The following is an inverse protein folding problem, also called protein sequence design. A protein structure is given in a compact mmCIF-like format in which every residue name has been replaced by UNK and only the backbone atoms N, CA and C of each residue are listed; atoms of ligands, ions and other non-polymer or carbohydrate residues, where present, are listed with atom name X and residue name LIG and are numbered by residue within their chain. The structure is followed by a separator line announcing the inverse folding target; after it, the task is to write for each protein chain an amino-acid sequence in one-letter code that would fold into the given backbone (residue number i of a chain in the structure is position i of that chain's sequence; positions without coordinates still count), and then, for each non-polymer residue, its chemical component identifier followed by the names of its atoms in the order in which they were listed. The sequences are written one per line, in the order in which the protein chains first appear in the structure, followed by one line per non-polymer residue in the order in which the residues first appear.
data_IF_668842200551
#
_entry.id   IF_668842200551
#
_cell.length_a   1.000
_cell.length_b   1.000
_cell.length_c   1.000
_cell.angle_alpha   90.00
_cell.angle_beta   90.00
_cell.angle_gamma   90.00
#
_symmetry.space_group_name_H-M   'P 1'
#
loop_
_entity.id
_entity.type
_entity.pdbx_description
1 polymer ?
#
# COMPACT_ATOMS: atom_id res chain seq x y z
N UNK A 1 67.96 -2.73 -15.50
CA UNK A 1 69.61 -3.44 -15.18
C UNK A 1 69.15 -2.51 -13.03
N UNK A 2 68.51 -2.67 -12.40
CA UNK A 2 68.71 -4.44 -11.52
C UNK A 2 69.54 -4.49 -10.64
N UNK A 3 68.20 -4.45 -9.31
CA UNK A 3 68.80 -5.28 -8.32
C UNK A 3 70.26 -4.52 -7.48
N UNK A 4 70.53 -4.33 -5.75
CA UNK A 4 69.89 -5.06 -4.81
C UNK A 4 70.32 -4.16 -3.75
N UNK A 5 68.97 -4.26 -3.17
CA UNK A 5 68.82 -4.38 -1.54
C UNK A 5 70.13 -4.48 -0.28
N UNK A 6 69.35 -3.90 0.98
CA UNK A 6 69.32 -4.35 2.27
C UNK A 6 69.65 -3.20 3.59
N UNK A 7 68.09 -3.13 4.07
CA UNK A 7 67.57 -2.63 5.14
C UNK A 7 67.35 -3.59 6.30
N UNK A 8 67.86 -4.06 7.79
CA UNK A 8 67.19 -4.33 8.48
C UNK A 8 67.29 -3.73 9.67
N UNK A 9 66.04 -3.40 10.41
CA UNK A 9 66.67 -4.59 11.78
C UNK A 9 64.78 -4.85 12.36
N UNK A 10 64.88 -5.93 12.89
CA UNK A 10 64.84 -6.40 14.61
C UNK A 10 64.20 -5.18 15.06
N UNK A 11 63.19 -5.37 16.03
CA UNK A 11 62.18 -6.69 16.39
C UNK A 11 61.57 -5.80 17.92
N UNK A 12 60.32 -5.59 17.93
CA UNK A 12 59.44 -5.15 19.13
C UNK A 12 58.14 -4.93 19.36
N UNK A 13 57.52 -6.36 19.77
CA UNK A 13 56.43 -6.98 20.37
C UNK A 13 55.60 -6.29 20.53
N UNK A 14 54.86 -6.78 21.31
CA UNK A 14 52.98 -6.74 20.35
C UNK A 14 51.87 -6.10 21.33
N UNK A 15 50.80 -5.92 20.61
CA UNK A 15 49.37 -5.38 21.32
C UNK A 15 48.94 -4.37 21.85
N UNK A 16 47.61 -4.26 21.33
CA UNK A 16 46.44 -2.98 21.39
C UNK A 16 45.92 -2.17 20.74
N UNK A 17 45.54 -1.86 19.71
CA UNK A 17 44.53 -1.59 19.22
C UNK A 17 44.21 -1.95 17.60
N UNK A 18 43.41 -3.09 17.91
CA UNK A 18 42.86 -3.74 16.70
C UNK A 18 41.24 -4.72 17.32
N UNK A 19 40.51 -3.89 18.54
CA UNK A 19 39.48 -4.31 18.13
C UNK A 19 38.47 -3.10 18.43
N UNK A 20 38.00 -2.59 17.64
CA UNK A 20 36.98 -1.74 17.31
C UNK A 20 36.55 -2.11 15.90
N UNK A 21 35.38 -2.58 15.75
CA UNK A 21 34.21 -3.18 14.90
C UNK A 21 33.90 -4.58 15.45
N UNK A 22 33.89 -5.22 16.14
CA UNK A 22 32.85 -6.31 16.32
C UNK A 22 31.63 -5.68 17.16
N UNK A 23 30.62 -5.59 16.58
CA UNK A 23 29.33 -5.52 16.75
C UNK A 23 28.37 -5.62 15.43
N UNK A 24 28.26 -6.48 14.48
CA UNK A 24 27.59 -7.12 13.92
C UNK A 24 26.23 -7.27 14.85
N UNK A 25 25.69 -6.32 15.29
CA UNK A 25 23.91 -7.05 15.29
C UNK A 25 23.98 -6.66 13.79
N UNK A 26 23.78 -8.43 13.47
CA UNK A 26 22.46 -7.87 12.53
C UNK A 26 21.43 -7.70 12.91
N UNK A 27 21.06 -7.13 12.34
CA UNK A 27 19.31 -6.06 12.72
C UNK A 27 18.58 -7.34 12.06
N UNK A 28 17.48 -8.21 13.32
CA UNK A 28 16.95 -9.11 12.89
C UNK A 28 15.73 -8.62 12.40
N UNK A 29 15.71 -8.38 11.37
CA UNK A 29 14.21 -7.86 10.68
C UNK A 29 13.05 -8.79 11.68
N UNK A 30 11.89 -8.32 12.28
CA UNK A 30 11.11 -8.82 12.49
C UNK A 30 10.51 -10.10 11.73
N UNK A 31 10.66 -11.03 12.62
CA UNK A 31 10.18 -12.10 11.27
C UNK A 31 8.36 -12.41 11.12
N UNK A 32 8.07 -12.08 10.19
CA UNK A 32 6.65 -12.46 9.87
C UNK A 32 5.96 -13.50 9.10
N UNK A 33 4.85 -14.35 9.69
CA UNK A 33 4.69 -15.28 9.34
C UNK A 33 3.35 -15.05 9.01
N UNK A 34 2.83 -15.41 7.71
CA UNK A 34 1.00 -15.43 7.36
C UNK A 34 0.89 -16.76 7.71
N UNK A 35 -0.67 -16.44 8.50
CA UNK A 35 -1.57 -17.23 8.89
C UNK A 35 -2.85 -17.55 7.76
N UNK A 36 -2.92 -18.39 7.41
CA UNK A 36 -4.02 -18.66 6.27
C UNK A 36 -4.37 -17.81 5.39
N UNK A 37 -3.50 -17.17 4.43
CA UNK A 37 -3.34 -16.46 3.78
C UNK A 37 -4.09 -14.85 4.04
N UNK A 38 -4.28 -14.91 5.04
CA UNK A 38 -5.05 -13.65 5.37
C UNK A 38 -4.51 -12.61 6.68
N UNK A 39 -3.90 -13.44 7.53
CA UNK A 39 -2.96 -12.48 8.74
C UNK A 39 -1.70 -12.99 8.51
N UNK A 40 -1.20 -11.73 9.25
CA UNK A 40 0.38 -11.22 9.04
C UNK A 40 0.82 -11.52 11.08
N UNK A 41 1.55 -12.21 11.22
CA UNK A 41 1.85 -13.00 13.01
C UNK A 41 3.04 -11.97 12.84
N UNK A 42 3.57 -11.38 14.04
CA UNK A 42 4.77 -10.86 14.33
C UNK A 42 4.75 -10.67 15.77
N UNK A 43 5.93 -10.91 16.31
CA UNK A 43 6.25 -10.65 18.06
C UNK A 43 7.00 -9.02 18.26
N UNK A 44 6.27 -8.80 19.07
CA UNK A 44 6.66 -7.66 19.31
C UNK A 44 6.73 -7.45 21.38
N UNK A 45 7.18 -6.54 22.14
CA UNK A 45 6.98 -6.45 23.12
C UNK A 45 6.04 -6.86 23.92
N UNK A 46 4.93 -6.60 23.26
CA UNK A 46 3.89 -6.43 24.23
C UNK A 46 2.54 -8.02 24.04
N UNK A 47 3.51 -9.30 23.66
CA UNK A 47 3.09 -10.11 22.61
C UNK A 47 2.90 -10.21 21.30
N UNK A 48 1.61 -11.33 20.78
CA UNK A 48 1.86 -10.98 19.54
C UNK A 48 0.71 -10.49 19.13
N UNK A 49 1.62 -9.84 18.23
CA UNK A 49 0.68 -9.36 16.88
C UNK A 49 -0.24 -9.68 15.43
N UNK A 50 -0.92 -9.53 15.54
CA UNK A 50 -2.16 -9.73 14.33
C UNK A 50 -2.26 -9.07 14.14
N UNK A 51 -2.23 -8.85 12.37
CA UNK A 51 -2.73 -7.96 11.16
C UNK A 51 -3.49 -8.58 10.24
N UNK A 52 -4.67 -7.75 9.94
CA UNK A 52 -5.13 -8.82 9.06
C UNK A 52 -4.98 -7.83 7.43
N UNK A 53 -4.48 -9.03 7.10
CA UNK A 53 -3.44 -8.44 5.19
C UNK A 53 -4.32 -7.29 4.34
N UNK A 54 -5.60 -8.19 4.02
CA UNK A 54 -6.32 -7.17 3.10
C UNK A 54 -7.00 -5.90 3.84
N UNK A 55 -7.24 -5.93 4.90
CA UNK A 55 -7.70 -4.42 5.34
C UNK A 55 -6.48 -3.72 5.54
N UNK A 56 -5.40 -3.99 6.16
CA UNK A 56 -4.18 -3.22 6.28
C UNK A 56 -3.60 -2.09 4.90
N UNK A 57 -4.00 -3.51 3.14
CA UNK A 57 -3.78 -3.30 2.31
C UNK A 57 -4.50 -1.82 1.62
N UNK A 58 -5.71 -2.17 2.17
CA UNK A 58 -7.03 -1.05 2.16
C UNK A 58 -6.77 0.37 2.71
N UNK A 59 -5.78 0.02 4.10
CA UNK A 59 -5.53 1.50 4.73
C UNK A 59 -4.61 2.18 3.73
N UNK A 60 -3.42 1.27 3.73
CA UNK A 60 -2.28 2.05 3.19
C UNK A 60 -2.22 2.35 1.55
N UNK A 61 -3.72 2.04 0.73
CA UNK A 61 -3.82 2.42 -0.33
C UNK A 61 -5.04 3.33 -0.36
N UNK A 62 -5.80 3.59 0.60
CA UNK A 62 -6.60 4.89 0.66
C UNK A 62 -5.94 5.88 1.38
N UNK A 63 -4.75 6.13 1.92
CA UNK A 63 -4.05 6.81 2.36
C UNK A 63 -3.03 7.46 1.29
N UNK A 64 -2.54 6.39 0.80
CA UNK A 64 -1.88 6.80 -0.66
C UNK A 64 -2.85 7.81 -1.97
N UNK A 65 -4.07 7.01 -2.10
CA UNK A 65 -4.89 7.51 -2.99
C UNK A 65 -5.54 9.11 -2.48
N UNK A 66 -5.59 8.99 -1.46
CA UNK A 66 -6.03 10.35 -0.61
C UNK A 66 -5.21 11.27 -1.03
N UNK A 67 -3.93 11.16 -0.96
CA UNK A 67 -2.95 12.04 -1.33
C UNK A 67 -2.79 12.11 -2.63
N UNK A 68 -2.96 11.20 -3.32
CA UNK A 68 -2.95 11.44 -5.16
C UNK A 68 -4.09 12.72 -5.01
N UNK A 69 -4.85 12.86 -4.94
CA UNK A 69 -6.29 13.45 -5.29
C UNK A 69 -5.90 14.65 -4.73
N UNK A 70 -5.61 14.94 -3.40
CA UNK A 70 -5.36 16.29 -2.62
C UNK A 70 -4.33 16.98 -3.10
N UNK A 71 -3.53 16.50 -4.03
CA UNK A 71 -1.96 17.15 -4.49
C UNK A 71 -2.16 16.77 -5.68
N UNK A 72 -3.21 16.54 -6.55
CA UNK A 72 -3.34 16.20 -7.93
C UNK A 72 -1.67 15.59 -8.87
N UNK A 73 -1.59 14.39 -7.74
CA UNK A 73 -0.12 13.32 -8.24
C UNK A 73 -0.24 12.15 -9.06
N UNK A 74 -1.48 11.93 -9.46
CA UNK A 74 -2.01 10.70 -10.15
C UNK A 74 -0.55 10.67 -11.52
N UNK A 75 0.01 9.20 -11.55
CA UNK A 75 0.03 9.48 -12.89
C UNK A 75 -0.56 8.37 -13.61
N UNK A 76 -0.79 8.48 -15.03
CA UNK A 76 -1.22 7.88 -15.98
C UNK A 76 -0.27 7.18 -16.81
N UNK A 77 -0.99 5.89 -16.65
CA UNK A 77 -0.08 5.09 -17.94
C UNK A 77 -1.66 4.76 -19.27
N UNK A 78 -1.08 4.85 -20.59
CA UNK A 78 -2.22 4.17 -21.53
C UNK A 78 -2.50 3.17 -22.13
N UNK A 79 -3.68 2.84 -22.01
CA UNK A 79 -3.68 1.38 -22.34
C UNK A 79 -3.83 1.27 -23.60
N UNK A 80 -3.49 0.56 -24.54
CA UNK A 80 -3.07 -0.32 -25.98
C UNK A 80 -4.41 -0.04 -26.65
N UNK A 81 -5.20 -0.71 -25.99
CA UNK A 81 -6.94 -0.52 -26.20
C UNK A 81 -7.69 -0.05 -25.19
N UNK A 82 -8.08 1.21 -25.83
CA UNK A 82 -9.09 2.13 -25.05
C UNK A 82 -10.31 1.19 -25.15
N UNK A 83 -10.83 1.24 -23.54
CA UNK A 83 -11.87 0.68 -23.27
C UNK A 83 -13.15 1.46 -22.96
N UNK A 84 -14.26 1.04 -23.87
CA UNK A 84 -15.22 1.90 -24.21
C UNK A 84 -16.63 1.80 -23.25
N UNK A 85 -17.03 2.86 -21.80
CA UNK A 85 -17.69 2.53 -21.25
C UNK A 85 -19.56 3.37 -21.77
N UNK A 86 -20.55 3.07 -21.47
CA UNK A 86 -21.89 3.07 -21.85
C UNK A 86 -22.06 3.91 -20.48
N UNK A 87 -22.78 5.06 -20.07
CA UNK A 87 -23.32 5.43 -18.96
C UNK A 87 -25.10 5.65 -19.36
N UNK A 88 -25.97 5.32 -18.02
CA UNK A 88 -27.35 6.32 -18.12
C UNK A 88 -26.73 8.18 -18.03
N UNK A 89 -27.68 8.44 -17.89
CA UNK A 89 -27.25 9.95 -18.01
C UNK A 89 -27.13 10.38 -16.35
N UNK A 90 -27.86 10.11 -15.27
CA UNK A 90 -27.41 9.67 -13.73
C UNK A 90 -25.90 9.74 -13.66
N UNK A 91 -25.51 8.20 -13.99
CA UNK A 91 -24.07 8.03 -14.13
C UNK A 91 -23.04 8.72 -14.73
N UNK A 92 -23.37 9.44 -16.37
CA UNK A 92 -22.60 10.47 -16.79
C UNK A 92 -22.43 11.77 -16.05
N UNK A 93 -23.69 12.00 -15.60
CA UNK A 93 -23.50 13.10 -14.54
C UNK A 93 -22.74 13.25 -13.60
N UNK A 94 -23.43 12.39 -12.85
CA UNK A 94 -21.96 11.53 -11.72
C UNK A 94 -20.59 11.69 -11.70
N UNK A 95 -20.14 11.15 -12.57
CA UNK A 95 -18.97 10.92 -13.50
C UNK A 95 -18.39 12.24 -13.75
N UNK A 96 -18.92 13.17 -14.64
CA UNK A 96 -18.64 14.83 -14.79
C UNK A 96 -18.45 15.87 -13.17
N UNK A 97 -18.82 15.21 -12.08
CA UNK A 97 -19.07 15.86 -10.95
C UNK A 97 -17.31 15.42 -10.83
N UNK A 98 -17.18 14.25 -10.53
CA UNK A 98 -15.85 13.76 -9.77
C UNK A 98 -14.94 13.38 -11.51
N UNK A 99 -14.61 14.06 -12.09
CA UNK A 99 -13.90 13.66 -13.40
C UNK A 99 -12.36 14.67 -13.06
N UNK A 100 -12.52 15.62 -12.88
CA UNK A 100 -11.36 16.13 -12.07
C UNK A 100 -10.38 15.20 -10.88
N UNK A 101 -11.01 14.49 -10.34
CA UNK A 101 -10.35 13.19 -9.39
C UNK A 101 -10.23 12.13 -9.85
N UNK A 102 -10.82 11.77 -10.84
CA UNK A 102 -10.52 10.83 -11.83
C UNK A 102 -9.11 10.84 -11.98
N UNK A 103 -9.37 12.33 -13.07
CA UNK A 103 -7.83 12.48 -13.67
C UNK A 103 -6.52 12.89 -12.40
N UNK A 104 -7.01 13.33 -11.36
CA UNK A 104 -5.90 12.98 -10.18
C UNK A 104 -5.52 11.95 -9.97
N UNK A 105 -6.26 10.93 -9.86
CA UNK A 105 -6.07 9.32 -9.65
C UNK A 105 -5.21 9.19 -10.82
N UNK A 106 -5.00 9.55 -11.84
CA UNK A 106 -4.61 8.76 -12.75
C UNK A 106 -5.20 8.47 -14.10
N UNK A 107 -6.71 8.50 -14.19
CA UNK A 107 -7.59 8.26 -15.18
C UNK A 107 -7.42 9.00 -16.36
N UNK A 108 -7.31 8.85 -17.64
CA UNK A 108 -7.63 9.31 -18.76
C UNK A 108 -8.69 9.11 -19.51
N UNK A 109 -9.49 9.88 -19.55
CA UNK A 109 -11.11 9.11 -20.10
C UNK A 109 -11.15 10.46 -21.41
N UNK A 110 -12.06 10.55 -21.88
CA UNK A 110 -12.33 11.50 -22.92
C UNK A 110 -13.86 10.77 -23.29
N UNK A 111 -14.94 11.92 -23.22
CA UNK A 111 -16.31 12.18 -24.35
C UNK A 111 -16.47 11.71 -25.40
N UNK A 112 -17.05 10.85 -25.69
CA UNK A 112 -17.70 10.16 -26.60
C UNK A 112 -19.15 10.77 -27.56
N UNK A 113 -19.61 11.39 -26.48
CA UNK A 113 -21.06 11.92 -26.70
C UNK A 113 -21.84 10.54 -26.30
N UNK A 114 -23.33 10.99 -26.06
CA UNK A 114 -24.60 10.33 -25.87
C UNK A 114 -24.27 9.76 -24.58
N UNK A 115 -23.70 10.06 -23.24
CA UNK A 115 -23.27 9.08 -22.23
C UNK A 115 -22.38 8.21 -22.50
N UNK A 116 -21.36 8.49 -23.42
CA UNK A 116 -20.26 7.25 -23.28
C UNK A 116 -19.00 7.67 -23.22
N UNK A 117 -18.03 6.89 -22.88
CA UNK A 117 -16.50 7.48 -22.55
C UNK A 117 -15.45 6.72 -22.88
N UNK A 118 -14.42 7.04 -23.33
CA UNK A 118 -13.67 6.06 -23.57
C UNK A 118 -12.44 6.24 -22.17
N UNK A 119 -12.18 5.04 -21.90
CA UNK A 119 -11.12 4.77 -20.99
C UNK A 119 -9.61 4.68 -21.46
N UNK A 120 -8.82 5.49 -21.73
CA UNK A 120 -7.63 6.07 -22.67
C UNK A 120 -6.32 5.62 -22.05
N UNK A 121 -6.42 5.78 -20.39
CA UNK A 121 -5.63 5.45 -19.54
C UNK A 121 -5.83 5.40 -18.21
N UNK A 122 -5.39 4.63 -17.17
CA UNK A 122 -5.48 4.33 -15.97
C UNK A 122 -3.95 4.60 -15.07
N UNK A 123 -4.16 4.36 -14.07
CA UNK A 123 -3.08 4.62 -12.74
C UNK A 123 -2.28 3.84 -13.43
N UNK A 124 -0.80 3.91 -12.94
CA UNK A 124 0.51 3.76 -13.63
C UNK A 124 0.64 1.91 -12.93
N UNK A 125 0.38 2.19 -11.83
CA UNK A 125 0.41 1.27 -10.34
C UNK A 125 -0.55 0.45 -10.43
N UNK A 126 -1.84 0.23 -11.16
CA UNK A 126 -2.65 -0.80 -11.82
C UNK A 126 -2.33 -1.77 -12.77
N UNK A 127 -1.89 -2.83 -12.31
CA UNK A 127 -2.15 -3.72 -13.26
C UNK A 127 -2.69 -5.06 -13.20
N UNK A 128 -3.59 -6.01 -14.80
CA UNK A 128 -4.15 -6.98 -14.69
C UNK A 128 -5.61 -5.92 -13.90
N UNK A 129 -6.30 -4.81 -14.19
CA UNK A 129 -7.58 -4.29 -13.32
C UNK A 129 -8.72 -4.17 -14.55
N UNK A 130 -9.62 -4.22 -14.43
CA UNK A 130 -10.83 -4.14 -14.96
C UNK A 130 -11.26 -2.57 -14.82
N UNK A 131 -11.20 -2.09 -16.12
CA UNK A 131 -11.11 -0.19 -15.71
C UNK A 131 -12.47 -0.06 -15.65
N UNK A 132 -13.04 -0.66 -16.42
CA UNK A 132 -14.65 -0.57 -17.12
C UNK A 132 -15.21 -0.65 -15.30
N UNK A 133 -14.98 -1.61 -14.59
CA UNK A 133 -15.80 -2.36 -13.32
C UNK A 133 -15.66 -1.23 -12.51
N UNK A 134 -13.93 -0.84 -12.31
CA UNK A 134 -13.13 0.26 -11.34
C UNK A 134 -14.03 1.55 -11.44
N UNK A 135 -14.11 1.95 -12.66
CA UNK A 135 -14.53 3.60 -12.93
C UNK A 135 -16.07 3.46 -12.87
N UNK A 136 -16.97 2.35 -13.05
CA UNK A 136 -18.79 1.75 -12.18
C UNK A 136 -18.41 1.90 -11.07
N UNK A 137 -17.91 1.21 -10.38
CA UNK A 137 -17.73 1.35 -9.12
C UNK A 137 -17.37 2.55 -7.65
N UNK A 138 -16.61 3.63 -8.37
CA UNK A 138 -16.44 5.12 -8.18
C UNK A 138 -17.69 5.58 -8.31
N UNK A 139 -18.03 5.94 -9.75
CA UNK A 139 -19.56 6.57 -9.85
C UNK A 139 -20.69 6.04 -8.85
N UNK A 140 -20.91 4.17 -9.04
CA UNK A 140 -21.76 3.95 -7.89
C UNK A 140 -21.99 4.84 -6.46
N UNK A 141 -20.16 4.43 -6.55
CA UNK A 141 -20.10 5.11 -4.84
C UNK A 141 -20.04 6.77 -4.49
N UNK A 142 -19.90 7.14 -5.59
CA UNK A 142 -20.35 9.06 -5.63
C UNK A 142 -21.84 9.27 -5.46
N UNK A 143 -22.45 8.60 -6.66
CA UNK A 143 -23.57 8.43 -6.31
C UNK A 143 -24.51 7.83 -4.87
N UNK A 144 -24.17 6.76 -4.18
CA UNK A 144 -24.44 6.23 -2.81
C UNK A 144 -24.77 7.67 -1.61
N UNK A 145 -23.92 8.61 -2.24
CA UNK A 145 -23.58 9.98 -1.13
C UNK A 145 -23.65 11.19 -1.90
N UNK A 146 -25.19 11.29 -1.44
CA UNK A 146 -25.20 13.15 -1.55
C UNK A 146 -24.76 14.07 -0.71
N UNK A 147 -23.57 14.00 -0.79
CA UNK A 147 -22.85 15.22 0.20
C UNK A 147 -21.82 15.90 -0.90
N UNK A 148 -22.71 17.04 -0.67
CA UNK A 148 -21.87 18.04 -1.22
C UNK A 148 -20.50 18.35 -1.09
N UNK A 149 -19.98 17.88 -0.05
CA UNK A 149 -18.59 18.48 0.32
C UNK A 149 -17.60 17.83 -0.25
N UNK A 150 -16.29 17.88 -0.29
CA UNK A 150 -15.45 17.82 -1.72
C UNK A 150 -14.66 16.79 -1.01
N UNK A 151 -13.99 17.38 0.74
CA UNK A 151 -13.07 16.13 1.74
C UNK A 151 -13.93 15.05 1.89
N UNK A 152 -15.30 14.93 1.74
CA UNK A 152 -15.97 13.58 2.05
C UNK A 152 -16.05 12.96 0.34
N UNK A 153 -15.92 13.51 -0.31
CA UNK A 153 -16.38 12.87 -1.94
C UNK A 153 -14.94 12.24 -2.28
N UNK A 154 -13.32 13.35 -1.61
CA UNK A 154 -12.25 12.82 -2.45
C UNK A 154 -12.25 11.31 -1.24
N UNK A 155 -12.39 11.44 0.09
CA UNK A 155 -12.22 10.54 1.27
C UNK A 155 -12.83 9.13 0.00
N UNK A 156 -14.12 9.30 -0.18
CA UNK A 156 -15.15 7.80 -0.51
C UNK A 156 -14.24 7.31 -1.73
N UNK A 157 -13.98 8.73 -2.99
CA UNK A 157 -13.10 7.94 -4.05
C UNK A 157 -11.90 7.18 -4.38
N UNK A 158 -11.11 7.31 -2.83
CA UNK A 158 -9.81 6.88 -2.21
C UNK A 158 -10.24 5.55 -1.79
N UNK A 159 -11.05 5.77 -1.06
CA UNK A 159 -11.77 4.00 -0.48
C UNK A 159 -12.72 3.12 -1.36
N UNK A 160 -12.94 3.46 -2.13
CA UNK A 160 -13.70 2.78 -3.74
C UNK A 160 -12.60 1.95 -4.43
N UNK A 161 -11.35 3.13 -4.79
CA UNK A 161 -9.93 2.79 -5.60
C UNK A 161 -9.24 1.51 -4.71
N UNK A 162 -9.38 2.12 -3.18
CA UNK A 162 -8.60 1.03 -2.11
C UNK A 162 -9.07 -0.10 -2.03
N UNK A 163 -10.87 -0.43 -1.82
CA UNK A 163 -11.20 -1.55 -2.27
C UNK A 163 -11.38 -2.67 -2.93
N UNK A 164 -11.34 -1.82 -4.46
CA UNK A 164 -11.05 -2.79 -5.69
C UNK A 164 -9.51 -2.48 -6.19
N UNK A 165 -8.53 -2.16 -5.14
CA UNK A 165 -7.47 -2.56 -6.49
C UNK A 165 -6.80 -3.58 -4.82
N UNK A 166 -6.94 -3.17 -3.56
CA UNK A 166 -6.48 -3.97 -2.67
C UNK A 166 -6.00 -5.50 -2.79
N UNK A 167 -4.98 -6.49 -2.63
CA UNK A 167 -4.85 -7.81 -2.59
C UNK A 167 -6.17 -8.63 -2.17
N UNK A 168 -6.61 -9.39 -3.08
CA UNK A 168 -7.36 -10.18 -2.68
C UNK A 168 -7.42 -11.21 -1.26
N UNK A 169 -8.29 -10.85 -0.58
CA UNK A 169 -8.12 -12.27 0.76
C UNK A 169 -7.29 -13.46 0.42
N UNK A 170 -6.39 -14.15 0.80
CA UNK A 170 -6.26 -15.61 0.73
C UNK A 170 -4.49 -15.14 -0.64
N UNK A 171 -4.49 -14.42 -0.91
CA UNK A 171 -3.17 -14.24 -1.37
C UNK A 171 -1.92 -14.22 -0.42
N UNK A 172 -1.04 -15.91 -1.00
CA UNK A 172 0.05 -15.64 -0.42
C UNK A 172 1.07 -14.56 -0.52
N UNK A 173 1.56 -14.09 0.54
CA UNK A 173 2.65 -13.18 0.86
C UNK A 173 4.25 -13.46 0.91
N UNK A 174 5.02 -13.31 0.23
CA UNK A 174 6.68 -13.33 0.52
C UNK A 174 6.91 -13.12 1.49
N UNK A 175 8.11 -13.30 2.30
CA UNK A 175 8.65 -12.28 3.35
C UNK A 175 8.40 -10.80 3.06
N UNK A 176 9.90 -10.69 2.29
CA UNK A 176 9.55 -9.40 1.68
C UNK A 176 8.12 -8.78 1.55
N UNK A 177 7.54 -9.26 0.69
CA UNK A 177 5.73 -8.13 0.54
C UNK A 177 5.27 -8.15 1.95
N UNK A 178 5.66 -8.74 3.17
CA UNK A 178 4.76 -8.77 4.47
C UNK A 178 5.80 -8.02 4.88
N UNK A 179 7.16 -7.70 4.92
CA UNK A 179 7.52 -7.09 5.55
C UNK A 179 7.44 -5.29 5.11
N UNK A 180 7.24 -5.15 3.84
CA UNK A 180 7.43 -4.11 3.30
C UNK A 180 5.37 -3.62 3.30
N UNK A 181 4.76 -4.34 3.51
CA UNK A 181 3.29 -3.94 3.89
C UNK A 181 3.01 -3.66 5.75
N UNK A 182 4.18 -3.78 6.13
CA UNK A 182 3.68 -4.35 7.87
C UNK A 182 4.52 -2.76 8.11
N UNK A 183 5.58 -2.36 7.25
CA UNK A 183 6.71 -1.17 7.16
C UNK A 183 5.53 0.40 6.72
N UNK A 184 4.84 -0.11 5.89
CA UNK A 184 4.02 1.29 5.30
C UNK A 184 2.17 1.28 5.92
N UNK A 185 2.17 -0.24 6.70
CA UNK A 185 0.67 0.36 7.28
C UNK A 185 0.89 1.27 8.28
N UNK A 186 2.68 1.09 9.32
CA UNK A 186 2.98 1.36 10.47
C UNK A 186 3.22 2.83 10.10
N UNK A 187 3.57 3.50 8.97
CA UNK A 187 4.31 4.84 8.53
C UNK A 187 2.59 5.48 8.12
N UNK A 188 1.38 5.34 8.11
CA UNK A 188 -0.51 5.57 7.73
C UNK A 188 0.01 6.36 9.05
N UNK A 189 -1.25 7.07 9.02
CA UNK A 189 -1.83 7.71 9.79
C UNK A 189 -2.75 7.48 10.91
N UNK A 190 -2.89 6.50 10.65
CA UNK A 190 -3.90 5.13 11.05
C UNK A 190 -3.97 3.93 10.95
N UNK A 191 -2.98 3.41 11.47
CA UNK A 191 -2.77 2.23 11.39
C UNK A 191 -3.73 1.10 11.65
N UNK A 192 -4.26 1.43 12.85
CA UNK A 192 -5.58 0.64 13.69
C UNK A 192 -6.67 0.25 13.04
N UNK A 193 -7.07 1.22 12.39
CA UNK A 193 -8.03 0.74 11.76
C UNK A 193 -8.60 0.99 9.96
N UNK A 194 -9.64 0.24 9.26
CA UNK A 194 -9.60 1.21 7.97
C UNK A 194 -10.54 2.18 8.39
N UNK A 195 -10.79 3.26 7.03
CA UNK A 195 -11.59 4.30 6.73
C UNK A 195 -13.09 4.18 7.24
N UNK A 196 -13.61 2.54 6.95
CA UNK A 196 -15.36 2.36 7.51
C UNK A 196 -14.53 2.23 8.70
N UNK A 197 -13.89 2.15 9.62
CA UNK A 197 -13.82 2.02 10.97
C UNK A 197 -13.16 0.18 11.48
N UNK A 198 -13.27 -0.86 10.66
CA UNK A 198 -12.85 -1.82 11.17
C UNK A 198 -11.41 -1.79 11.58
N UNK A 199 -11.40 -2.90 12.48
CA UNK A 199 -9.92 -3.13 13.06
C UNK A 199 -9.21 -3.82 12.35
N UNK A 200 -7.54 -3.17 12.35
CA UNK A 200 -6.46 -3.95 11.33
C UNK A 200 -6.26 -4.75 12.18
N UNK A 201 -5.58 -4.06 13.39
CA UNK A 201 -3.97 -4.51 14.02
C UNK A 201 -5.17 -4.99 15.29
N UNK A 202 -4.57 -6.13 15.79
CA UNK A 202 -5.29 -6.55 17.41
C UNK A 202 -3.90 -7.16 18.28
N UNK A 203 -3.52 -7.37 19.20
CA UNK A 203 -2.07 -7.84 20.36
C UNK A 203 -2.42 -8.91 21.38
N UNK A 204 -2.43 -9.95 20.90
CA UNK A 204 -2.37 -10.57 22.03
C UNK A 204 -2.01 -10.72 23.33
N UNK A 205 -1.96 -10.51 24.30
CA UNK A 205 -0.89 -10.15 25.50
C UNK A 205 -0.27 -11.72 26.16
N UNK A 206 1.00 -11.70 26.28
CA UNK A 206 1.71 -12.88 26.98
C UNK A 206 0.77 -13.54 28.32
N UNK A 207 -0.02 -12.29 29.25
CA UNK A 207 -0.88 -12.51 29.77
C UNK A 207 -2.30 -13.62 29.15
N UNK A 208 -2.88 -13.20 28.54
CA UNK A 208 -3.74 -13.79 27.54
C UNK A 208 -3.68 -15.21 27.02
N UNK A 209 -2.64 -15.03 26.66
CA UNK A 209 -1.55 -16.05 26.15
C UNK A 209 -1.66 -17.11 26.96
N UNK A 210 -0.90 -16.92 28.14
CA UNK A 210 -1.11 -17.99 29.38
C UNK A 210 -2.21 -18.38 30.14
N UNK A 211 -3.33 -17.50 30.31
CA UNK A 211 -4.78 -17.83 30.57
C UNK A 211 -5.39 -18.55 29.79
N UNK A 212 -4.82 -18.63 28.43
CA UNK A 212 -5.66 -19.56 27.73
C UNK A 212 -5.26 -20.89 27.57
N UNK A 213 -4.11 -21.18 28.35
CA UNK A 213 -3.23 -22.38 28.36
C UNK A 213 -3.47 -23.39 29.88
N UNK A 214 -4.24 -22.99 30.83
CA UNK A 214 -4.19 -23.07 32.00
C UNK A 214 -5.99 -23.29 31.80
#
# INVERSE_FOLDING_TARGET
RGFENEGKPMSGSPDADATLFQSNESLVSPKHYQYKEKYILTSVKSGLMIIDQHRSHVRILFEKYLSQITNRKGISQRVLFPERIELTSSEASSLSEIQEDMEALGFEMSDLGNNSFAIQGIPSELQNVDAVALVRSMIDKNMETGSNIQEQMHEKLALSMADFTAIPAGKSLTEEEMLRMVDQLFACQSPNHTPDGKSIITVISDDEMENKLK
#
